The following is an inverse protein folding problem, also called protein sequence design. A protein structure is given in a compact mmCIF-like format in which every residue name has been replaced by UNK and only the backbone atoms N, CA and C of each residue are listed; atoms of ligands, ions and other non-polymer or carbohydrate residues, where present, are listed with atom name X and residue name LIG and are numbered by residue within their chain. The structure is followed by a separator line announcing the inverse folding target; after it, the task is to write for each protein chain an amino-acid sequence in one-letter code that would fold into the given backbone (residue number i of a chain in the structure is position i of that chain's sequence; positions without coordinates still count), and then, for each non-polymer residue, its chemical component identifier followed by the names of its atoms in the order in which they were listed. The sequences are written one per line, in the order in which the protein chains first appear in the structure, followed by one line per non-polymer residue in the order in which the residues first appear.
data_IF_985385779269
#
_entry.id   IF_985385779269
#
_cell.length_a   1.000
_cell.length_b   1.000
_cell.length_c   1.000
_cell.angle_alpha   90.00
_cell.angle_beta   90.00
_cell.angle_gamma   90.00
#
_symmetry.space_group_name_H-M   'P 1'
#
loop_
_entity.id
_entity.type
_entity.pdbx_description
1 polymer ?
#
# COMPACT_ATOMS: atom_id res chain seq x y z
N UNK A 1 -17.35 1.81 -3.94
CA UNK A 1 -16.30 1.58 -2.88
C UNK A 1 -15.29 1.33 -3.76
N UNK A 2 -13.92 2.23 -3.70
CA UNK A 2 -12.68 1.62 -4.33
C UNK A 2 -12.03 0.68 -3.44
N UNK A 3 -11.88 -0.61 -3.86
CA UNK A 3 -10.74 -1.58 -2.96
C UNK A 3 -9.42 -0.81 -3.28
N UNK A 4 -8.42 -1.05 -1.94
CA UNK A 4 -7.31 -0.94 -2.21
C UNK A 4 -6.07 -1.64 -1.60
N UNK A 5 -4.98 -1.54 -1.91
CA UNK A 5 -3.98 -2.45 -1.55
C UNK A 5 -2.67 -1.40 -0.86
N UNK A 6 -2.78 -1.34 0.66
CA UNK A 6 -1.73 -0.42 1.65
C UNK A 6 -0.14 -0.73 1.00
N UNK A 7 0.46 -0.27 0.73
CA UNK A 7 2.31 -0.50 0.71
C UNK A 7 2.76 0.41 1.57
N UNK A 8 2.85 -0.60 2.80
CA UNK A 8 3.95 0.25 4.20
C UNK A 8 5.34 0.15 3.29
N UNK A 9 5.96 1.36 3.03
CA UNK A 9 7.45 2.08 2.90
C UNK A 9 8.01 2.01 3.90
N UNK A 10 9.43 1.00 4.32
CA UNK A 10 10.24 1.22 4.88
C UNK A 10 11.57 1.73 4.29
N UNK A 11 11.36 2.35 3.64
CA UNK A 11 12.63 2.85 3.08
C UNK A 11 13.04 2.33 0.84
N UNK A 12 12.10 1.28 0.84
CA UNK A 12 12.29 0.86 -0.37
C UNK A 12 12.69 1.65 -1.69
N UNK A 13 13.39 1.36 -2.38
CA UNK A 13 13.91 2.15 -3.36
C UNK A 13 12.74 1.80 -4.39
N UNK A 14 11.69 0.40 -4.20
CA UNK A 14 10.95 -0.43 -5.47
C UNK A 14 9.71 0.00 -5.21
N UNK A 15 9.29 0.68 -3.91
CA UNK A 15 8.07 0.81 -3.22
C UNK A 15 7.42 1.72 -4.32
N UNK A 16 7.78 2.45 -5.23
CA UNK A 16 6.79 3.04 -6.42
C UNK A 16 6.62 1.83 -7.53
N UNK A 17 7.80 1.39 -7.56
CA UNK A 17 7.66 0.16 -8.71
C UNK A 17 6.43 -0.82 -8.41
N UNK A 18 6.04 -1.30 -6.93
CA UNK A 18 5.26 -2.45 -6.77
C UNK A 18 3.92 -1.34 -6.88
N UNK A 19 4.16 -0.07 -6.43
CA UNK A 19 2.80 0.68 -7.03
C UNK A 19 2.58 0.44 -8.08
N UNK A 20 2.84 1.05 -9.43
CA UNK A 20 3.11 0.87 -10.46
C UNK A 20 2.23 -0.64 -10.97
N UNK A 21 2.75 -1.43 -10.36
CA UNK A 21 2.88 -3.12 -11.54
C UNK A 21 1.04 -3.45 -10.44
N UNK A 22 0.94 -3.05 -9.45
CA UNK A 22 -0.29 -3.42 -9.08
C UNK A 22 -1.45 -2.29 -9.26
N UNK A 23 -1.52 -0.76 -9.78
CA UNK A 23 -2.02 -0.51 -10.77
C UNK A 23 -2.31 -1.09 -12.36
N UNK A 24 -1.47 -1.51 -12.50
CA UNK A 24 -1.60 -2.00 -13.92
C UNK A 24 -2.40 -3.45 -13.82
N UNK A 25 -2.59 -4.04 -13.09
CA UNK A 25 -3.63 -4.89 -12.49
C UNK A 25 -5.09 -4.31 -12.39
N UNK A 26 -4.99 -2.77 -13.16
CA UNK A 26 -6.53 -2.99 -12.05
C UNK A 26 -6.72 -2.06 -11.19
N UNK A 27 -5.73 -2.09 -9.96
CA UNK A 27 -6.08 -2.46 -8.27
C UNK A 27 -5.32 -0.78 -8.00
N UNK A 28 -6.25 0.00 -7.20
CA UNK A 28 -5.79 0.96 -6.21
C UNK A 28 -4.68 0.60 -5.41
N UNK A 29 -3.78 1.20 -5.66
CA UNK A 29 -2.63 1.42 -4.47
C UNK A 29 -2.45 2.59 -3.80
N UNK A 30 -2.24 2.65 -2.44
CA UNK A 30 -1.52 3.58 -1.60
C UNK A 30 -0.43 3.67 -0.69
N UNK A 31 0.61 4.34 -0.84
CA UNK A 31 1.95 4.27 -0.34
C UNK A 31 2.11 5.10 0.90
N UNK A 32 2.10 4.17 1.99
CA UNK A 32 2.32 5.07 3.54
C UNK A 32 3.78 4.49 4.08
N UNK A 33 4.46 5.72 4.63
CA UNK A 33 5.42 5.36 5.30
C UNK A 33 5.20 4.69 6.42
N UNK A 34 6.12 4.29 6.83
CA UNK A 34 5.88 3.17 7.84
C UNK A 34 5.75 3.78 9.60
N UNK A 35 6.00 5.17 9.55
CA UNK A 35 5.68 6.15 10.92
C UNK A 35 4.34 6.44 10.44
N UNK A 36 3.68 6.52 9.56
CA UNK A 36 2.62 6.92 9.54
C UNK A 36 1.11 5.71 9.43
N UNK A 37 1.73 4.63 9.52
CA UNK A 37 0.27 3.33 9.75
C UNK A 37 -0.41 3.62 10.62
N UNK A 38 -1.74 3.58 10.92
CA UNK A 38 -2.23 3.89 12.24
C UNK A 38 -3.14 2.55 11.91
N UNK A 39 -3.58 2.01 13.24
CA UNK A 39 -4.94 0.54 13.20
C UNK A 39 -6.28 0.87 12.38
N UNK A 40 -6.42 2.57 12.55
CA UNK A 40 -7.21 2.53 11.34
C UNK A 40 -7.10 2.56 10.09
N UNK A 41 -6.69 2.74 9.89
CA UNK A 41 -5.86 2.82 8.49
C UNK A 41 -5.92 1.06 8.02
N UNK A 42 -5.45 0.59 8.80
CA UNK A 42 -5.47 -0.95 8.06
C UNK A 42 -6.72 -1.81 8.70
N UNK A 43 -7.70 -0.93 9.25
CA UNK A 43 -8.78 -1.94 9.83
C UNK A 43 -9.95 -1.48 8.86
N UNK A 44 -9.67 -0.44 7.38
CA UNK A 44 -10.67 0.06 6.73
C UNK A 44 -10.85 -0.66 6.08
N UNK A 45 -12.62 -0.54 5.61
CA UNK A 45 -12.72 -1.79 4.83
C UNK A 45 -12.62 -2.02 3.63
N UNK A 46 -12.10 -1.30 2.87
CA UNK A 46 -11.54 -0.90 1.49
C UNK A 46 -10.68 -1.26 1.51
N UNK A 47 -9.59 -1.58 2.41
CA UNK A 47 -8.47 -2.15 1.95
C UNK A 47 -8.09 -3.85 2.05
N UNK A 48 -7.71 -4.33 0.98
CA UNK A 48 -7.84 -5.51 0.79
C UNK A 48 -7.02 -6.42 0.52
N UNK A 49 -5.93 -5.78 0.64
CA UNK A 49 -4.13 -6.14 1.43
C UNK A 49 -2.83 -4.79 1.21
N UNK A 50 -1.97 -5.37 2.53
CA UNK A 50 -1.15 -4.95 3.02
C UNK A 50 0.61 -5.66 2.36
N UNK A 51 0.89 -4.64 1.99
CA UNK A 51 2.67 -4.88 1.04
C UNK A 51 3.43 -4.39 2.29
N UNK A 52 3.89 -4.78 2.32
CA UNK A 52 5.37 -4.73 3.15
C UNK A 52 6.83 -4.55 2.74
N UNK A 53 7.13 -2.98 2.15
CA UNK A 53 8.24 -2.92 0.60
C UNK A 53 9.37 -2.28 2.14
N UNK A 54 10.15 -3.50 2.36
CA UNK A 54 11.20 -3.10 2.84
C UNK A 54 12.52 -3.13 2.58
N UNK A 55 13.44 -1.70 2.67
CA UNK A 55 14.87 -1.99 2.14
C UNK A 55 15.83 -2.59 2.27
#
# INVERSE_FOLDING_TARGET
MTESIIIIDFGSQVTKLIARRIREFGVFSQIVPFNKVTKKLLGNNSVKGIIFSGG
#
